data_IF_245668155241
#
_entry.id   IF_245668155241
#
_cell.length_a   1.000
_cell.length_b   1.000
_cell.length_c   1.000
_cell.angle_alpha   90.00
_cell.angle_beta   90.00
_cell.angle_gamma   90.00
#
_symmetry.space_group_name_H-M   'P 1'
#
loop_
_entity.id
_entity.type
_entity.pdbx_description
1 polymer ?
#
# COMPACT_ATOMS: atom_id res chain seq x y z
N UNK A 1 2.22 -8.66 -11.07
CA UNK A 1 3.46 -8.49 -11.07
C UNK A 1 3.53 -7.44 -9.55
N UNK A 2 4.36 -7.89 -8.70
CA UNK A 2 4.99 -7.48 -7.74
C UNK A 2 6.06 -6.46 -7.56
N UNK A 3 6.16 -5.18 -7.07
CA UNK A 3 7.32 -4.28 -7.41
C UNK A 3 7.46 -4.31 -5.34
N UNK A 4 9.04 -4.12 -5.37
CA UNK A 4 9.31 -4.13 -3.69
C UNK A 4 10.26 -2.87 -3.94
N UNK A 5 9.77 -1.73 -3.05
CA UNK A 5 9.88 -0.43 -2.38
C UNK A 5 10.89 -0.72 -1.20
N UNK A 6 11.50 0.48 -0.69
CA UNK A 6 12.26 0.19 0.83
C UNK A 6 11.93 1.97 1.25
N UNK A 7 11.31 1.88 2.33
CA UNK A 7 10.32 3.27 2.72
C UNK A 7 10.92 3.44 4.42
N UNK A 8 11.42 4.60 4.78
CA UNK A 8 11.89 4.79 6.10
C UNK A 8 10.67 5.82 7.05
N UNK A 9 10.45 5.04 7.87
CA UNK A 9 9.42 6.20 8.77
C UNK A 9 9.72 6.14 9.68
N UNK A 10 9.36 7.51 10.72
CA UNK A 10 9.53 7.23 12.25
C UNK A 10 9.33 6.35 13.03
N UNK A 11 9.84 6.55 14.34
CA UNK A 11 9.59 5.32 15.08
C UNK A 11 8.47 5.02 15.58
N UNK A 12 8.12 6.13 16.09
CA UNK A 12 6.25 5.95 16.77
C UNK A 12 5.39 5.51 15.59
N UNK A 13 5.68 5.56 13.87
CA UNK A 13 4.90 5.34 12.98
C UNK A 13 4.75 3.52 13.15
N UNK A 14 6.36 3.22 13.20
CA UNK A 14 6.41 1.62 12.95
C UNK A 14 6.02 0.95 13.62
N UNK A 15 6.25 1.59 15.03
CA UNK A 15 5.63 0.95 16.10
C UNK A 15 4.32 0.34 16.69
N UNK A 16 3.63 1.86 16.09
CA UNK A 16 1.95 1.70 15.54
C UNK A 16 1.89 0.88 14.71
N UNK A 17 2.62 0.65 13.69
CA UNK A 17 2.40 -0.61 12.55
C UNK A 17 2.23 -1.67 12.74
N UNK A 18 3.49 -2.16 13.58
CA UNK A 18 3.72 -3.60 14.19
C UNK A 18 2.93 -4.02 15.10
N UNK A 19 2.86 -3.23 16.33
CA UNK A 19 1.43 -3.43 17.15
C UNK A 19 0.29 -3.94 16.34
N UNK A 20 -0.28 -3.30 15.38
CA UNK A 20 -1.39 -3.46 14.74
C UNK A 20 -1.29 -4.43 13.72
N UNK A 21 -0.15 -5.16 13.21
CA UNK A 21 0.52 -5.96 12.74
C UNK A 21 -0.24 -7.50 13.17
N UNK A 22 1.17 -7.39 14.59
CA UNK A 22 0.63 -8.31 15.66
C UNK A 22 -0.84 -8.65 16.15
N UNK A 23 -1.66 -8.21 16.07
CA UNK A 23 -2.59 -7.94 16.43
C UNK A 23 -3.49 -8.98 15.69
N UNK A 24 -3.46 -8.16 13.95
CA UNK A 24 -4.14 -9.08 13.14
C UNK A 24 -3.16 -10.29 12.87
N UNK A 25 -2.41 -10.76 13.44
CA UNK A 25 -1.23 -12.13 13.11
C UNK A 25 -0.69 -12.60 11.76
N UNK A 26 -0.54 -11.24 11.30
CA UNK A 26 0.54 -11.08 9.98
C UNK A 26 1.30 -10.27 10.01
N UNK A 27 2.58 -10.01 8.92
CA UNK A 27 3.85 -9.22 8.84
C UNK A 27 3.66 -7.63 8.81
N UNK A 28 4.20 -6.87 9.73
CA UNK A 28 4.27 -5.68 8.98
C UNK A 28 4.55 -4.73 7.92
N UNK A 29 5.23 -6.00 7.06
CA UNK A 29 5.00 -5.18 5.57
C UNK A 29 3.88 -5.82 5.12
N UNK A 30 3.41 -6.70 5.37
CA UNK A 30 1.77 -6.88 4.75
C UNK A 30 1.01 -6.31 5.15
N UNK A 31 0.53 -5.48 6.52
CA UNK A 31 -0.18 -4.50 6.70
C UNK A 31 0.14 -3.57 6.21
N UNK A 32 1.41 -2.83 6.03
CA UNK A 32 1.57 -1.57 5.27
C UNK A 32 1.03 -1.73 3.22
N UNK A 33 1.44 -2.82 2.36
CA UNK A 33 1.05 -3.15 1.50
C UNK A 33 -0.04 -2.99 1.30
N UNK A 34 -0.92 -4.01 2.34
CA UNK A 34 -2.55 -3.13 2.13
C UNK A 34 -3.03 -2.10 2.38
N UNK A 35 -2.68 -1.36 3.32
CA UNK A 35 -2.86 0.27 3.48
C UNK A 35 -2.83 0.71 2.34
N UNK A 36 -1.34 1.00 1.94
CA UNK A 36 -0.96 1.65 0.56
C UNK A 36 -2.06 1.11 -0.38
N UNK A 37 -2.71 -0.13 -0.49
CA UNK A 37 -3.33 -0.30 -1.71
C UNK A 37 -4.72 0.32 -1.66
N UNK A 38 -5.35 0.11 -0.32
CA UNK A 38 -6.38 1.17 0.11
C UNK A 38 -6.45 2.76 -0.09
N UNK A 39 -5.48 3.08 0.54
CA UNK A 39 -5.12 4.54 0.33
C UNK A 39 -5.07 5.00 -1.52
N UNK A 40 -4.59 3.90 -2.15
CA UNK A 40 -4.89 4.75 -3.17
C UNK A 40 -5.75 3.87 -4.13
N UNK A 41 -6.84 3.03 -3.89
CA UNK A 41 -8.35 3.10 -3.98
C UNK A 41 -9.26 4.33 -3.37
N UNK A 42 -9.02 4.66 -2.57
CA UNK A 42 -9.84 5.57 -1.76
C UNK A 42 -9.11 6.95 -2.85
N UNK A 43 -8.22 6.93 -3.18
CA UNK A 43 -7.57 8.46 -3.79
C UNK A 43 -7.83 8.40 -5.16
N UNK A 44 -7.63 7.18 -5.82
CA UNK A 44 -8.46 7.07 -7.36
C UNK A 44 -9.87 7.03 -7.09
N UNK A 45 -11.03 6.79 -6.49
CA UNK A 45 -11.99 6.97 -6.47
C UNK A 45 -12.46 8.89 -6.22
N UNK A 46 -11.27 9.34 -5.27
CA UNK A 46 -11.78 10.78 -5.07
C UNK A 46 -11.27 11.65 -6.36
N UNK A 47 -10.55 11.42 -7.61
CA UNK A 47 -9.76 11.88 -8.48
C UNK A 47 -8.54 12.18 -7.99
N UNK A 48 -7.52 11.81 -6.77
CA UNK A 48 -6.27 12.21 -6.25
C UNK A 48 -5.31 11.78 -7.03
N UNK A 49 -5.47 10.81 -7.58
CA UNK A 49 -4.17 9.84 -8.43
C UNK A 49 -4.46 10.06 -9.77
N UNK A 50 -3.51 10.42 -10.80
CA UNK A 50 -4.11 10.80 -12.11
C UNK A 50 -4.09 9.27 -12.57
N UNK A 51 -5.03 9.19 -13.72
CA UNK A 51 -5.42 8.00 -14.51
C UNK A 51 -4.02 7.24 -14.65
N UNK A 52 -3.92 5.63 -14.74
CA UNK A 52 -2.61 5.56 -15.02
C UNK A 52 -2.19 5.56 -16.85
N UNK A 53 -1.20 5.31 -17.67
CA UNK A 53 -1.66 4.99 -18.58
C UNK A 53 -2.01 3.51 -18.73
N UNK A 54 -2.78 3.40 -20.09
CA UNK A 54 -3.52 2.28 -19.83
C UNK A 54 -2.49 1.32 -19.75
N UNK A 55 -2.73 0.18 -19.55
CA UNK A 55 -2.19 -1.07 -19.28
C UNK A 55 -2.00 -1.91 -20.59
N UNK A 56 -1.11 -1.43 -21.29
CA UNK A 56 -0.93 -2.24 -22.92
C UNK A 56 -1.21 -3.56 -23.15
N UNK A 57 -2.03 -4.28 -21.92
CA UNK A 57 -2.06 -5.88 -21.90
C UNK A 57 -3.49 -6.21 -22.00
N UNK A 58 -4.61 -5.59 -21.87
CA UNK A 58 -6.41 -5.65 -22.00
C UNK A 58 -6.24 -5.78 -23.52
N UNK A 59 -5.22 -6.23 -24.38
CA UNK A 59 -5.66 -6.79 -25.91
C UNK A 59 -5.10 -8.05 -26.01
N UNK A 60 -5.40 -9.16 -25.51
CA UNK A 60 -5.42 -10.48 -25.82
C UNK A 60 -6.02 -11.38 -25.42
#
# INVERSE_FOLDING_TARGET
>A
MSKRVHVTFPDYVYEALDRWADKQGRSTANLIAFLVETALLEAQQKGEVPPGPEDPKSDK
#
